data_IF_247511120051
#
_entry.id   IF_247511120051
#
_cell.length_a   1.000
_cell.length_b   1.000
_cell.length_c   1.000
_cell.angle_alpha   90.00
_cell.angle_beta   90.00
_cell.angle_gamma   90.00
#
_symmetry.space_group_name_H-M   'P 1'
#
loop_
_entity.id
_entity.type
_entity.pdbx_description
1 polymer ?
#
# COMPACT_ATOMS: atom_id res chain seq x y z
N UNK A 1 69.30 -16.89 -22.28
CA UNK A 1 69.11 -17.21 -23.41
C UNK A 1 67.38 -17.67 -23.26
N UNK A 2 68.09 -19.35 -23.02
CA UNK A 2 67.23 -20.32 -22.94
C UNK A 2 66.01 -20.40 -22.17
N UNK A 3 66.25 -19.74 -21.20
CA UNK A 3 65.28 -19.37 -19.29
C UNK A 3 64.43 -18.28 -19.83
N UNK A 4 64.71 -16.91 -20.60
CA UNK A 4 64.07 -16.16 -21.31
C UNK A 4 63.30 -16.28 -22.38
N UNK A 5 63.44 -17.49 -23.59
CA UNK A 5 63.49 -17.82 -24.49
C UNK A 5 61.65 -18.96 -23.57
N UNK A 6 61.96 -19.70 -22.78
CA UNK A 6 60.51 -20.38 -21.69
C UNK A 6 59.47 -19.27 -20.88
N UNK A 7 59.97 -18.41 -20.26
CA UNK A 7 59.18 -17.53 -20.23
C UNK A 7 58.37 -16.98 -20.94
N UNK A 8 58.92 -16.40 -22.19
CA UNK A 8 58.26 -15.69 -23.48
C UNK A 8 57.09 -16.63 -24.02
N UNK A 9 57.43 -17.96 -24.63
CA UNK A 9 56.56 -19.11 -24.87
C UNK A 9 55.16 -19.16 -23.68
N UNK A 10 56.09 -19.39 -22.16
CA UNK A 10 54.53 -19.05 -21.34
C UNK A 10 53.39 -18.41 -21.37
N UNK A 11 53.93 -16.92 -21.38
CA UNK A 11 53.66 -15.65 -21.70
C UNK A 11 52.56 -15.78 -23.15
N UNK A 12 53.11 -16.28 -23.65
CA UNK A 12 52.49 -16.72 -25.11
C UNK A 12 51.61 -17.32 -24.89
N UNK A 13 51.36 -18.52 -24.60
CA UNK A 13 50.18 -19.51 -24.23
C UNK A 13 49.33 -19.08 -23.05
N UNK A 14 49.78 -18.20 -22.19
CA UNK A 14 49.35 -17.87 -21.62
C UNK A 14 48.19 -16.77 -22.21
N UNK A 15 48.51 -15.56 -22.98
CA UNK A 15 47.88 -14.78 -23.58
C UNK A 15 47.12 -15.61 -24.87
N UNK A 16 47.52 -16.27 -25.59
CA UNK A 16 46.46 -17.27 -26.22
C UNK A 16 45.62 -17.79 -25.64
N UNK A 17 45.31 -18.46 -24.28
CA UNK A 17 44.19 -19.03 -23.79
C UNK A 17 43.15 -17.96 -23.40
N UNK A 18 43.78 -16.94 -22.94
CA UNK A 18 43.16 -15.54 -22.06
C UNK A 18 42.03 -15.08 -23.56
N UNK A 19 42.92 -14.91 -25.21
CA UNK A 19 41.90 -14.62 -25.83
C UNK A 19 40.86 -15.72 -26.40
N UNK A 20 41.44 -16.98 -26.41
CA UNK A 20 40.38 -18.00 -26.67
C UNK A 20 39.22 -17.91 -25.67
N UNK A 21 39.30 -17.50 -24.39
CA UNK A 21 38.30 -17.64 -23.27
C UNK A 21 37.19 -15.92 -23.74
N UNK A 22 38.12 -15.08 -24.63
CA UNK A 22 37.71 -13.95 -24.53
C UNK A 22 36.49 -14.27 -26.00
N UNK A 23 36.79 -15.13 -26.98
CA UNK A 23 36.29 -15.34 -27.62
C UNK A 23 34.79 -16.07 -27.71
N UNK A 24 34.80 -16.92 -26.39
CA UNK A 24 33.49 -17.52 -26.12
C UNK A 24 32.93 -16.49 -24.99
N UNK A 25 33.25 -15.56 -24.82
CA UNK A 25 32.69 -14.42 -23.87
C UNK A 25 31.40 -13.54 -24.38
N UNK A 26 30.23 -13.21 -24.20
CA UNK A 26 29.41 -12.34 -24.72
C UNK A 26 29.51 -11.07 -25.19
N UNK A 27 29.47 -10.53 -25.96
CA UNK A 27 30.25 -8.84 -26.90
C UNK A 27 29.26 -8.31 -26.03
N UNK A 28 28.23 -8.37 -25.25
CA UNK A 28 28.17 -7.08 -24.47
C UNK A 28 27.40 -7.21 -23.28
N UNK A 29 27.28 -6.89 -22.37
CA UNK A 29 27.03 -7.17 -20.84
C UNK A 29 25.42 -6.58 -21.05
N UNK A 30 24.86 -8.01 -19.99
CA UNK A 30 23.45 -8.19 -20.10
C UNK A 30 23.42 -8.30 -18.24
N UNK A 31 22.26 -7.36 -17.80
CA UNK A 31 21.64 -7.88 -16.53
C UNK A 31 20.40 -7.81 -16.32
N UNK A 32 19.57 -8.86 -15.46
CA UNK A 32 18.04 -8.70 -15.52
C UNK A 32 17.93 -9.27 -14.52
N UNK A 33 17.38 -8.73 -13.20
CA UNK A 33 16.86 -9.58 -11.82
C UNK A 33 15.15 -8.95 -11.75
N UNK A 34 14.28 -9.36 -11.01
CA UNK A 34 13.18 -9.35 -10.87
C UNK A 34 12.77 -9.81 -9.07
N UNK A 35 11.72 -8.93 -8.68
CA UNK A 35 11.24 -9.39 -7.52
C UNK A 35 9.30 -8.55 -7.51
N UNK A 36 8.98 -9.66 -6.18
CA UNK A 36 7.34 -9.20 -6.21
C UNK A 36 7.34 -8.04 -5.29
N UNK A 37 6.78 -7.32 -5.60
CA UNK A 37 6.17 -6.29 -4.58
C UNK A 37 4.63 -5.88 -4.22
N UNK A 38 4.48 -5.95 -2.65
CA UNK A 38 3.10 -5.96 -2.74
C UNK A 38 3.01 -4.31 -2.24
N UNK A 39 2.52 -4.06 -3.59
CA UNK A 39 2.58 -2.25 -3.80
C UNK A 39 2.10 -2.14 -5.17
N UNK A 40 1.02 -1.22 -5.05
CA UNK A 40 0.50 -1.20 -6.81
C UNK A 40 1.83 -0.53 -7.59
N UNK A 41 1.57 -0.66 -9.17
CA UNK A 41 2.38 0.09 -9.89
C UNK A 41 2.93 1.03 -9.71
N UNK A 42 1.61 2.59 -9.34
CA UNK A 42 2.14 3.63 -9.22
C UNK A 42 2.90 4.32 -7.86
N UNK A 43 2.62 3.58 -7.06
CA UNK A 43 3.53 3.45 -6.09
C UNK A 43 5.42 3.53 -6.10
N UNK A 44 5.41 2.42 -6.90
CA UNK A 44 6.63 2.08 -7.09
C UNK A 44 7.39 2.52 -8.39
N UNK A 45 6.78 3.23 -9.13
CA UNK A 45 6.68 3.58 -10.60
C UNK A 45 7.34 5.12 -9.56
N UNK A 46 6.59 6.09 -9.09
CA UNK A 46 6.95 7.25 -8.33
C UNK A 46 7.85 7.40 -7.66
N UNK A 47 7.90 6.14 -6.62
CA UNK A 47 9.75 5.48 -6.24
C UNK A 47 11.20 6.09 -7.20
N UNK A 48 10.81 4.89 -8.20
CA UNK A 48 12.12 4.73 -9.02
C UNK A 48 12.00 6.03 -9.50
N UNK A 49 11.26 6.81 -10.38
CA UNK A 49 10.79 8.07 -10.96
C UNK A 49 11.68 9.51 -10.43
N UNK A 50 11.49 9.49 -8.89
CA UNK A 50 12.56 10.21 -8.24
C UNK A 50 13.99 10.16 -7.27
N UNK A 51 15.05 9.87 -8.72
CA UNK A 51 15.83 9.73 -8.01
C UNK A 51 16.83 10.10 -7.04
N UNK A 52 16.13 11.07 -6.20
CA UNK A 52 16.62 11.46 -4.96
C UNK A 52 16.02 10.63 -3.77
N UNK A 53 15.07 9.22 -3.95
CA UNK A 53 14.23 8.54 -3.23
C UNK A 53 15.71 7.10 -3.05
N UNK A 54 16.29 7.40 -4.10
CA UNK A 54 17.23 6.07 -4.40
C UNK A 54 18.44 6.30 -3.23
N UNK A 55 18.16 7.11 -2.40
CA UNK A 55 19.95 7.41 -1.60
C UNK A 55 19.14 6.55 -0.43
N UNK A 56 17.85 6.26 0.00
CA UNK A 56 17.20 5.36 0.51
C UNK A 56 17.63 3.74 0.30
N UNK A 57 17.59 3.30 -0.78
CA UNK A 57 17.40 1.95 -0.70
C UNK A 57 18.61 1.83 -1.76
N UNK A 58 19.44 2.40 -2.07
CA UNK A 58 20.60 1.84 -3.48
C UNK A 58 21.17 1.53 -2.89
N UNK A 59 22.04 0.13 -3.45
CA UNK A 59 23.63 -0.34 -2.86
C UNK A 59 24.74 0.85 -3.10
N UNK A 60 24.03 1.39 -4.31
CA UNK A 60 25.83 2.75 -4.42
C UNK A 60 25.63 3.50 -3.59
N UNK A 61 24.33 4.10 -3.28
CA UNK A 61 24.19 4.66 -1.61
C UNK A 61 25.06 4.29 -0.19
N UNK A 62 24.97 2.95 -0.31
CA UNK A 62 25.38 2.32 1.02
C UNK A 62 26.87 2.29 0.75
N UNK A 63 27.28 2.12 -0.64
CA UNK A 63 29.00 1.46 -0.58
C UNK A 63 29.42 3.07 -0.91
N UNK A 64 28.89 4.26 -0.95
CA UNK A 64 29.43 5.47 -0.58
C UNK A 64 28.26 6.23 0.00
N UNK A 65 28.53 6.58 1.42
CA UNK A 65 27.34 7.83 1.82
C UNK A 65 27.97 8.94 1.38
N UNK A 66 29.08 9.43 1.31
CA UNK A 66 29.65 10.63 0.76
C UNK A 66 29.95 11.06 -0.69
N UNK A 67 29.16 10.07 -1.43
CA UNK A 67 28.99 10.53 -2.77
C UNK A 67 28.03 11.66 -3.39
N UNK A 68 28.73 12.64 -3.76
CA UNK A 68 27.45 14.18 -4.69
C UNK A 68 26.83 13.78 -5.82
N UNK A 69 25.34 13.83 -5.00
CA UNK A 69 24.69 13.63 -6.14
C UNK A 69 24.23 15.15 -6.99
N UNK A 70 24.11 15.34 -8.38
CA UNK A 70 23.22 16.49 -9.03
C UNK A 70 22.20 16.09 -9.72
N UNK A 71 21.15 16.51 -9.63
CA UNK A 71 20.14 16.51 -10.44
C UNK A 71 19.72 17.66 -10.93
N UNK A 72 18.64 17.33 -12.18
CA UNK A 72 17.63 18.62 -13.27
C UNK A 72 16.90 18.63 -12.26
N UNK A 73 16.77 20.31 -12.74
CA UNK A 73 15.58 20.97 -12.19
C UNK A 73 13.73 20.27 -11.94
N UNK A 74 13.58 19.24 -13.37
CA UNK A 74 12.57 19.02 -12.93
C UNK A 74 13.03 17.08 -12.94
N UNK A 75 12.16 16.68 -12.18
CA UNK A 75 11.92 14.56 -11.67
C UNK A 75 10.94 14.20 -12.73
N UNK A 76 10.69 12.73 -12.97
CA UNK A 76 9.82 12.23 -13.54
C UNK A 76 9.61 12.59 -15.05
N UNK A 77 10.29 12.95 -15.33
CA UNK A 77 10.38 13.71 -16.95
C UNK A 77 11.26 13.24 -17.98
N UNK A 78 10.91 13.46 -19.09
CA UNK A 78 11.92 12.72 -20.37
C UNK A 78 13.10 13.93 -20.24
N UNK A 79 14.43 13.38 -20.19
CA UNK A 79 15.76 14.17 -20.21
C UNK A 79 16.32 14.13 -18.51
N UNK A 80 15.04 14.60 -17.31
CA UNK A 80 15.32 14.37 -15.86
C UNK A 80 16.60 13.25 -15.93
N UNK A 81 17.57 13.78 -14.93
CA UNK A 81 18.97 13.19 -14.82
C UNK A 81 19.37 13.37 -13.66
N UNK A 82 20.23 12.27 -12.90
CA UNK A 82 21.29 12.15 -11.52
C UNK A 82 22.32 12.18 -12.19
N UNK A 83 23.35 12.98 -11.92
CA UNK A 83 24.99 12.36 -11.87
C UNK A 83 25.40 12.84 -10.53
N UNK A 84 26.28 11.46 -10.17
CA UNK A 84 26.97 11.54 -9.42
C UNK A 84 28.53 11.32 -9.30
N UNK A 85 29.74 11.74 -8.82
CA UNK A 85 30.46 11.75 -7.86
C UNK A 85 31.25 11.01 -6.82
N UNK A 86 32.49 10.21 -6.86
CA UNK A 86 32.36 9.19 -5.83
C UNK A 86 33.99 9.12 -6.47
N UNK A 87 34.68 8.95 -4.88
CA UNK A 87 36.01 8.55 -5.73
C UNK A 87 36.40 6.65 -4.63
N UNK A 88 34.90 6.42 -4.48
CA UNK A 88 35.10 5.10 -4.00
C UNK A 88 35.56 4.88 -5.20
N UNK A 89 36.24 3.34 -5.69
CA UNK A 89 36.31 2.78 -7.13
C UNK A 89 35.59 1.69 -7.59
N UNK A 90 34.79 1.09 -6.63
CA UNK A 90 33.15 0.46 -6.91
C UNK A 90 31.84 1.24 -8.00
N UNK A 91 32.19 2.59 -7.12
CA UNK A 91 31.23 3.29 -7.68
C UNK A 91 31.19 4.09 -8.80
N UNK A 92 32.33 4.68 -8.78
CA UNK A 92 33.08 5.85 -9.54
C UNK A 92 32.02 6.97 -10.16
N UNK A 93 32.01 7.62 -11.26
CA UNK A 93 31.35 8.25 -11.66
C UNK A 93 30.56 8.74 -12.57
N UNK A 94 29.39 8.51 -12.80
CA UNK A 94 28.81 8.88 -14.11
C UNK A 94 27.14 9.43 -13.66
N UNK A 95 26.32 9.35 -14.97
CA UNK A 95 25.29 9.74 -15.22
C UNK A 95 23.48 9.58 -15.61
N UNK A 96 23.13 9.00 -14.85
CA UNK A 96 21.70 8.45 -15.64
C UNK A 96 20.52 9.63 -15.89
N UNK A 97 20.25 9.60 -17.61
CA UNK A 97 18.97 10.05 -17.47
C UNK A 97 18.08 9.71 -18.03
N UNK A 98 16.99 10.33 -18.08
CA UNK A 98 14.98 9.19 -18.34
C UNK A 98 14.80 9.48 -19.86
N UNK A 99 15.09 8.48 -20.45
CA UNK A 99 14.82 8.45 -22.30
C UNK A 99 13.44 8.05 -22.96
N UNK A 100 13.22 7.14 -21.69
CA UNK A 100 11.44 6.69 -22.23
C UNK A 100 10.75 6.76 -21.23
N UNK A 101 9.51 6.55 -20.72
CA UNK A 101 8.48 6.69 -19.41
C UNK A 101 7.57 6.14 -20.47
N UNK A 102 6.46 5.21 -19.86
CA UNK A 102 5.46 4.60 -19.75
C UNK A 102 4.42 4.70 -18.63
N UNK A 103 3.78 5.21 -18.58
CA UNK A 103 3.26 5.39 -16.89
C UNK A 103 2.95 4.14 -16.48
N UNK A 104 3.15 4.10 -15.35
CA UNK A 104 3.37 2.80 -14.16
C UNK A 104 3.48 1.56 -14.45
N UNK A 105 4.57 1.68 -15.92
CA UNK A 105 4.87 0.53 -16.96
C UNK A 105 6.15 0.15 -17.06
N UNK A 106 6.96 0.98 -17.56
CA UNK A 106 8.42 1.39 -17.70
C UNK A 106 8.97 2.85 -17.51
N UNK A 107 10.27 3.00 -16.95
CA UNK A 107 11.48 3.72 -17.14
C UNK A 107 12.26 3.40 -17.94
N UNK A 108 13.06 4.08 -18.67
CA UNK A 108 14.51 3.59 -19.43
C UNK A 108 15.05 4.90 -19.52
N UNK A 109 16.29 4.42 -18.62
CA UNK A 109 17.30 5.71 -18.18
C UNK A 109 18.76 5.28 -19.56
N UNK A 110 19.28 6.36 -19.57
CA UNK A 110 21.03 5.75 -20.82
C UNK A 110 21.62 6.49 -19.67
N UNK A 111 22.77 5.09 -19.37
CA UNK A 111 23.97 5.38 -18.75
C UNK A 111 25.30 5.65 -19.00
N UNK A 112 25.53 6.70 -18.45
CA UNK A 112 26.87 7.35 -19.04
C UNK A 112 27.82 7.48 -17.86
N UNK A 113 29.25 6.66 -17.95
CA UNK A 113 29.98 6.50 -16.80
C UNK A 113 31.50 7.04 -17.44
N UNK A 114 32.11 7.45 -15.90
CA UNK A 114 33.48 7.80 -16.27
C UNK A 114 33.50 10.06 -17.05
N UNK A 115 31.90 10.22 -17.72
CA UNK A 115 31.98 10.76 -18.45
C UNK A 115 32.37 11.18 -20.34
N UNK A 116 32.23 9.50 -20.41
CA UNK A 116 32.30 8.87 -21.80
C UNK A 116 30.93 8.92 -22.35
N UNK A 117 30.60 8.93 -23.39
CA UNK A 117 29.08 8.94 -24.04
C UNK A 117 29.15 7.33 -24.31
N UNK A 118 28.19 6.52 -23.95
CA UNK A 118 27.79 4.65 -24.13
C UNK A 118 26.51 4.36 -24.57
N UNK A 119 26.18 3.33 -25.26
CA UNK A 119 24.81 2.82 -25.05
C UNK A 119 24.59 2.20 -24.08
N UNK A 120 25.17 2.32 -22.94
CA UNK A 120 24.49 1.92 -21.77
C UNK A 120 22.76 1.94 -21.90
N UNK A 121 22.27 1.15 -21.41
CA UNK A 121 20.80 1.16 -20.67
C UNK A 121 19.90 0.51 -19.57
N UNK A 122 19.31 1.52 -18.20
CA UNK A 122 18.71 0.36 -17.80
C UNK A 122 17.47 0.72 -17.91
N UNK A 123 16.63 -0.15 -17.47
CA UNK A 123 15.12 -0.30 -17.41
C UNK A 123 14.50 -0.84 -16.61
N UNK A 124 13.49 -0.48 -16.35
CA UNK A 124 12.44 -0.84 -15.25
C UNK A 124 11.46 -1.07 -15.86
N UNK A 125 11.07 -2.33 -15.50
CA UNK A 125 9.19 -2.81 -16.03
C UNK A 125 8.38 -3.10 -14.67
N UNK A 126 6.86 -2.59 -14.96
CA UNK A 126 6.28 -3.19 -13.78
C UNK A 126 4.92 -3.76 -14.35
N UNK A 127 4.83 -5.16 -14.11
CA UNK A 127 4.09 -5.66 -14.15
C UNK A 127 2.89 -6.34 -13.00
N UNK A 128 1.57 -5.94 -13.26
CA UNK A 128 0.34 -5.69 -12.61
C UNK A 128 0.41 -6.96 -12.18
N UNK A 129 0.20 -8.20 -10.55
CA UNK A 129 -0.23 -9.52 -10.52
C UNK A 129 -1.48 -9.87 -10.39
N UNK A 130 -1.85 -8.44 -10.08
CA UNK A 130 -3.14 -8.88 -8.82
C UNK A 130 -3.04 -8.83 -7.54
N UNK A 131 -4.03 -8.04 -7.06
CA UNK A 131 -4.22 -8.14 -5.23
C UNK A 131 -3.11 -7.32 -4.75
N UNK A 132 -3.25 -5.81 -5.48
CA UNK A 132 -1.78 -5.05 -5.39
C UNK A 132 -0.57 -5.50 -5.33
N UNK A 133 -0.32 -6.46 -6.25
CA UNK A 133 1.03 -6.83 -6.13
C UNK A 133 1.48 -6.42 -7.49
N UNK A 134 2.54 -6.50 -7.67
CA UNK A 134 3.69 -5.95 -8.77
C UNK A 134 4.96 -6.84 -8.95
N UNK A 135 5.11 -7.07 -10.27
CA UNK A 135 6.71 -7.91 -10.25
C UNK A 135 7.27 -6.51 -10.99
N UNK A 136 8.24 -6.21 -10.19
CA UNK A 136 9.26 -5.50 -10.83
C UNK A 136 10.71 -5.83 -11.36
N UNK A 137 10.71 -5.67 -13.03
CA UNK A 137 11.94 -6.28 -13.59
C UNK A 137 12.73 -4.57 -13.94
N UNK A 138 14.40 -5.03 -13.26
CA UNK A 138 15.81 -4.29 -13.24
C UNK A 138 16.55 -4.55 -14.14
N UNK A 139 16.48 -3.70 -15.62
CA UNK A 139 17.28 -4.56 -16.67
C UNK A 139 18.42 -3.62 -16.66
N UNK A 140 19.45 -3.92 -17.09
CA UNK A 140 21.22 -3.58 -17.74
C UNK A 140 21.42 -3.79 -18.94
N UNK A 141 21.57 -3.37 -20.00
CA UNK A 141 21.70 -3.75 -21.51
C UNK A 141 22.33 -2.64 -22.35
N UNK A 142 23.05 -3.12 -23.59
CA UNK A 142 23.05 -2.09 -24.73
C UNK A 142 24.98 -1.79 -24.82
N UNK A 143 25.37 -2.40 -23.38
CA UNK A 143 27.12 -2.19 -22.91
C UNK A 143 28.00 -3.03 -23.89
N UNK A 144 28.20 -2.45 -25.29
CA UNK A 144 29.25 -3.24 -25.74
C UNK A 144 30.86 -3.14 -25.43
N UNK A 145 31.02 -4.13 -25.36
CA UNK A 145 32.47 -4.19 -24.37
C UNK A 145 33.83 -4.85 -25.57
N UNK A 146 34.94 -3.81 -25.46
CA UNK A 146 36.19 -4.28 -26.08
C UNK A 146 36.17 -5.79 -26.01
N UNK A 147 37.29 -5.87 -26.71
CA UNK A 147 37.60 -7.08 -26.88
C UNK A 147 38.59 -7.45 -25.69
N UNK A 148 39.56 -6.54 -25.41
CA UNK A 148 40.37 -6.87 -23.76
C UNK A 148 40.08 -6.38 -23.08
N UNK A 149 38.17 -5.71 -23.05
CA UNK A 149 38.00 -5.96 -21.38
C UNK A 149 36.73 -6.75 -20.96
N UNK A 150 36.51 -7.68 -22.24
CA UNK A 150 35.48 -8.45 -22.58
C UNK A 150 35.28 -9.50 -21.44
N UNK A 151 36.54 -10.05 -21.19
CA UNK A 151 36.49 -11.20 -20.43
C UNK A 151 36.33 -10.42 -18.61
N UNK A 152 36.99 -9.72 -18.34
CA UNK A 152 37.48 -9.05 -17.12
C UNK A 152 35.42 -8.77 -16.53
N UNK A 153 35.14 -7.96 -17.76
CA UNK A 153 34.01 -7.29 -17.55
C UNK A 153 32.70 -8.48 -17.06
N UNK A 154 32.52 -9.77 -17.99
CA UNK A 154 31.84 -10.53 -18.11
C UNK A 154 32.17 -11.52 -16.28
N UNK A 155 33.44 -11.47 -15.88
CA UNK A 155 33.89 -12.13 -14.74
C UNK A 155 33.64 -11.40 -13.58
N UNK A 156 33.60 -10.25 -13.63
CA UNK A 156 33.57 -8.85 -12.23
C UNK A 156 32.53 -8.29 -12.11
N UNK A 157 31.98 -7.41 -13.56
CA UNK A 157 31.43 -6.09 -13.40
C UNK A 157 29.87 -6.85 -13.74
N UNK A 158 29.55 -7.57 -14.29
CA UNK A 158 28.57 -8.85 -14.41
C UNK A 158 27.48 -9.01 -13.39
N UNK A 159 28.76 -10.19 -12.26
CA UNK A 159 28.69 -10.12 -10.71
C UNK A 159 28.23 -8.77 -9.94
N UNK A 160 28.90 -7.70 -10.38
CA UNK A 160 28.94 -6.43 -9.22
C UNK A 160 27.34 -5.66 -9.42
N UNK A 161 26.93 -5.82 -10.76
CA UNK A 161 25.84 -5.02 -11.06
C UNK A 161 24.35 -6.08 -10.65
N UNK A 162 24.84 -7.48 -10.67
CA UNK A 162 23.87 -8.54 -10.21
C UNK A 162 23.77 -8.26 -9.03
N UNK A 163 24.69 -8.44 -8.30
CA UNK A 163 24.56 -8.28 -6.60
C UNK A 163 23.97 -6.98 -6.12
N UNK A 164 24.60 -5.65 -7.22
CA UNK A 164 23.41 -4.29 -6.78
C UNK A 164 22.12 -4.31 -6.79
N UNK A 165 21.64 -4.91 -8.17
CA UNK A 165 20.31 -5.35 -8.69
C UNK A 165 19.57 -6.03 -7.48
N UNK A 166 19.93 -6.81 -6.81
CA UNK A 166 19.42 -8.02 -6.22
C UNK A 166 18.57 -7.12 -4.81
N UNK A 167 20.25 -6.77 -4.45
CA UNK A 167 20.19 -5.50 -2.90
C UNK A 167 19.31 -4.26 -3.34
N UNK A 168 19.52 -3.79 -4.13
CA UNK A 168 18.41 -2.60 -4.66
C UNK A 168 17.09 -3.18 -4.51
N UNK A 169 16.81 -4.04 -5.56
CA UNK A 169 15.44 -4.25 -5.50
C UNK A 169 14.38 -5.01 -4.00
N UNK A 170 15.71 -5.80 -3.01
CA UNK A 170 14.98 -5.98 -1.85
C UNK A 170 14.91 -4.49 -1.12
N UNK A 171 15.95 -3.76 -1.41
CA UNK A 171 15.46 -2.48 -0.37
C UNK A 171 14.28 -1.67 -0.81
N UNK A 172 14.10 -1.56 -2.18
CA UNK A 172 13.09 -1.00 -2.68
C UNK A 172 11.54 -1.71 -2.24
N UNK A 173 11.39 -2.96 -1.89
CA UNK A 173 10.32 -3.34 -1.38
C UNK A 173 10.15 -3.05 -0.47
N UNK A 174 11.36 -3.35 0.48
CA UNK A 174 11.00 -2.60 1.91
C UNK A 174 10.92 -1.52 2.03
N UNK A 175 11.18 -0.70 1.60
CA UNK A 175 10.84 0.83 1.16
C UNK A 175 9.57 0.95 0.66
N UNK A 176 9.00 0.83 -0.12
CA UNK A 176 7.63 0.50 -0.52
C UNK A 176 6.76 0.04 -0.30
N UNK A 177 6.60 -1.34 0.82
CA UNK A 177 5.97 -2.02 1.23
C UNK A 177 5.70 -1.57 2.47
N UNK A 178 6.78 -0.51 3.20
CA UNK A 178 6.48 0.48 4.32
C UNK A 178 5.73 1.58 4.52
N UNK A 179 5.40 2.15 2.99
CA UNK A 179 4.33 3.09 2.75
C UNK A 179 2.99 2.76 2.85
N UNK A 180 2.39 3.76 3.65
CA UNK A 180 0.69 3.87 3.57
C UNK A 180 0.09 3.22 2.11
N UNK A 181 -0.77 2.11 2.37
CA UNK A 181 -1.20 1.84 0.73
C UNK A 181 -2.50 2.93 0.71
N UNK A 182 -2.31 2.96 0.02
CA UNK A 182 -3.56 4.40 -0.65
C UNK A 182 -4.66 3.67 -0.96
N UNK A 183 -5.27 3.20 -0.31
CA UNK A 183 -6.98 2.16 -0.16
C UNK A 183 -8.10 3.46 -0.29
N UNK A 184 -8.63 3.19 -1.61
CA UNK A 184 -9.45 3.41 -2.32
C UNK A 184 -10.43 3.57 -1.30
N UNK A 185 -11.80 4.50 -1.07
CA UNK A 185 -12.82 4.01 -0.03
C UNK A 185 -13.78 3.65 -1.10
N UNK A 186 -14.72 2.72 -0.80
CA UNK A 186 -15.47 2.06 -0.98
C UNK A 186 -16.70 2.96 -1.71
N UNK A 187 -17.77 2.57 -2.90
CA UNK A 187 -18.42 3.67 -3.29
C UNK A 187 -19.60 4.08 -1.75
N UNK A 188 -19.80 3.05 -1.40
CA UNK A 188 -20.86 2.94 -0.36
C UNK A 188 -20.18 3.61 1.01
N UNK A 189 -19.51 4.22 1.55
CA UNK A 189 -17.96 3.96 2.30
C UNK A 189 -17.40 5.22 2.55
N UNK A 190 -17.65 6.17 3.06
CA UNK A 190 -17.43 7.76 3.62
C UNK A 190 -16.61 8.01 4.87
N UNK A 191 -15.80 8.76 5.39
CA UNK A 191 -15.29 9.37 6.41
C UNK A 191 -15.84 10.74 7.03
N UNK A 192 -16.95 10.85 8.01
CA UNK A 192 -17.63 11.57 8.56
C UNK A 192 -16.99 11.68 9.87
N UNK A 193 -17.33 13.12 10.44
CA UNK A 193 -17.49 13.10 11.46
C UNK A 193 -19.51 13.42 12.23
N UNK A 194 -19.25 12.54 13.84
CA UNK A 194 -20.90 12.57 13.96
C UNK A 194 -20.73 13.94 15.19
N UNK A 195 -22.39 14.34 15.61
CA UNK A 195 -22.25 15.20 16.36
C UNK A 195 -22.63 14.25 17.74
N UNK A 196 -21.99 15.03 19.18
CA UNK A 196 -22.63 14.52 19.82
C UNK A 196 -24.40 14.64 20.48
N UNK A 197 -25.00 13.84 20.98
CA UNK A 197 -26.25 13.40 20.99
C UNK A 197 -26.56 12.47 22.45
N UNK A 198 -27.78 12.91 22.85
CA UNK A 198 -27.99 12.15 24.08
C UNK A 198 -28.82 11.12 23.52
N UNK A 199 -29.40 10.01 24.14
CA UNK A 199 -29.82 8.88 24.15
C UNK A 199 -30.27 7.94 24.93
N UNK A 200 -31.61 7.51 25.16
CA UNK A 200 -31.81 6.54 25.60
C UNK A 200 -31.41 5.01 25.25
N UNK A 201 -30.85 4.50 25.83
CA UNK A 201 -30.49 2.84 25.60
C UNK A 201 -30.70 2.11 26.42
N UNK A 202 -31.02 0.89 26.02
CA UNK A 202 -30.78 -0.73 26.86
C UNK A 202 -29.64 -1.34 26.24
N UNK A 203 -29.28 -2.03 27.05
CA UNK A 203 -27.74 -3.22 27.02
C UNK A 203 -28.83 -4.07 27.67
N UNK A 204 -28.70 -5.64 26.55
CA UNK A 204 -29.02 -6.90 26.68
C UNK A 204 -27.86 -7.47 25.98
N UNK A 205 -28.44 -9.17 25.75
CA UNK A 205 -27.67 -10.41 25.03
C UNK A 205 -28.87 -10.78 24.50
N UNK A 206 -28.74 -11.80 22.80
CA UNK A 206 -29.25 -12.58 22.87
C UNK A 206 -28.03 -13.55 21.57
N UNK A 207 -28.77 -14.67 21.39
CA UNK A 207 -27.98 -15.13 19.99
C UNK A 207 -28.19 -14.52 18.41
N UNK A 208 -27.05 -15.07 17.64
CA UNK A 208 -27.20 -14.03 16.50
C UNK A 208 -28.46 -14.20 15.98
N UNK A 209 -29.31 -15.39 15.90
CA UNK A 209 -30.68 -15.39 14.67
C UNK A 209 -31.72 -14.47 15.71
N UNK A 210 -31.27 -14.26 17.36
CA UNK A 210 -32.85 -13.34 17.88
C UNK A 210 -32.25 -12.20 17.66
N UNK A 211 -31.65 -11.31 17.58
CA UNK A 211 -30.88 -9.65 16.84
C UNK A 211 -32.11 -9.09 16.57
N UNK A 212 -32.93 -9.16 15.41
CA UNK A 212 -33.89 -8.28 14.94
C UNK A 212 -35.01 -8.26 16.42
N UNK A 213 -35.49 -9.84 16.59
CA UNK A 213 -36.15 -9.50 17.58
C UNK A 213 -36.02 -8.88 19.01
N UNK A 214 -34.56 -9.36 19.15
CA UNK A 214 -34.41 -8.76 20.73
C UNK A 214 -34.82 -7.49 20.88
N UNK A 215 -33.73 -6.29 19.24
CA UNK A 215 -34.01 -5.28 19.09
C UNK A 215 -35.41 -4.51 19.03
N UNK A 216 -36.13 -5.21 18.24
CA UNK A 216 -38.03 -4.87 18.44
C UNK A 216 -38.46 -4.76 19.78
N UNK A 217 -38.48 -5.78 20.58
CA UNK A 217 -38.53 -5.31 21.94
C UNK A 217 -38.08 -4.37 22.71
N UNK A 218 -36.77 -4.52 22.98
CA UNK A 218 -35.98 -3.14 23.37
C UNK A 218 -36.59 -2.00 22.97
N UNK A 219 -36.30 -1.62 21.65
CA UNK A 219 -36.79 -0.20 21.01
C UNK A 219 -38.66 0.04 21.57
N UNK A 220 -39.15 -1.18 21.91
CA UNK A 220 -40.64 -1.00 22.35
C UNK A 220 -40.64 -0.31 23.73
N UNK A 221 -39.58 -0.49 24.36
CA UNK A 221 -39.66 -0.74 26.09
C UNK A 221 -39.10 0.98 26.27
N UNK A 222 -38.30 1.29 25.50
CA UNK A 222 -37.63 2.91 25.27
C UNK A 222 -38.90 3.71 24.75
N UNK A 223 -39.63 3.15 23.81
CA UNK A 223 -41.07 4.43 23.13
C UNK A 223 -42.06 4.08 24.43
N UNK A 224 -42.43 3.16 24.47
CA UNK A 224 -43.28 3.32 25.65
C UNK A 224 -42.66 4.02 27.47
N UNK A 225 -41.47 3.94 27.58
CA UNK A 225 -41.18 5.13 29.01
C UNK A 225 -41.28 6.24 28.08
N UNK A 226 -40.73 6.23 27.09
CA UNK A 226 -40.19 8.25 26.75
C UNK A 226 -41.63 8.59 26.15
N UNK A 227 -42.86 7.52 26.06
CA UNK A 227 -44.01 8.46 25.60
C UNK A 227 -44.92 8.77 27.04
N UNK A 228 -44.45 7.53 28.27
CA UNK A 228 -44.89 8.44 29.96
C UNK A 228 -44.54 9.15 29.97
N UNK A 229 -43.46 9.70 29.71
CA UNK A 229 -42.52 10.91 30.43
C UNK A 229 -42.47 11.96 29.13
N UNK A 230 -43.53 11.75 28.36
CA UNK A 230 -43.75 12.79 27.55
C UNK A 230 -42.45 13.34 27.07
N UNK A 231 -41.49 12.67 26.40
CA UNK A 231 -40.24 13.26 25.42
C UNK A 231 -40.37 13.01 24.36
N UNK A 232 -39.96 13.71 23.46
CA UNK A 232 -39.79 13.66 21.95
C UNK A 232 -38.63 13.20 21.33
N UNK A 233 -38.85 12.09 20.27
CA UNK A 233 -38.31 11.08 19.69
C UNK A 233 -37.39 12.45 18.44
N UNK A 234 -36.17 12.33 18.87
CA UNK A 234 -35.28 13.19 18.04
C UNK A 234 -34.51 12.90 16.46
N UNK A 235 -34.34 11.76 16.89
CA UNK A 235 -33.40 11.00 15.55
C UNK A 235 -33.80 9.33 15.45
N UNK A 236 -33.13 8.86 14.37
CA UNK A 236 -33.13 7.57 14.30
C UNK A 236 -33.02 6.32 15.12
N UNK A 237 -33.86 5.03 15.27
CA UNK A 237 -33.29 4.29 16.31
C UNK A 237 -31.84 3.77 15.30
N UNK A 238 -30.56 3.07 16.94
CA UNK A 238 -29.12 2.68 16.90
C UNK A 238 -29.50 1.32 17.51
N UNK A 239 -28.77 0.80 16.92
CA UNK A 239 -28.05 -0.34 17.89
C UNK A 239 -26.39 -0.31 17.61
N UNK A 240 -25.74 -0.80 18.72
CA UNK A 240 -24.63 -0.95 19.24
C UNK A 240 -24.40 -2.11 19.56
N UNK A 241 -23.18 -3.02 18.89
CA UNK A 241 -22.99 -4.12 18.94
C UNK A 241 -21.36 -4.67 19.99
N UNK A 242 -21.87 -4.42 20.76
CA UNK A 242 -20.61 -4.47 21.89
C UNK A 242 -19.79 -5.67 21.67
N UNK A 243 -20.28 -7.13 21.21
CA UNK A 243 -19.72 -8.21 21.14
C UNK A 243 -20.75 -8.94 20.22
N UNK A 244 -19.61 -9.35 19.16
CA UNK A 244 -20.71 -10.30 18.03
C UNK A 244 -20.22 -11.97 18.19
N UNK A 245 -21.06 -13.05 18.48
CA UNK A 245 -20.95 -14.37 17.48
C UNK A 245 -22.00 -15.43 17.89
N UNK A 246 -21.93 -16.08 16.76
CA UNK A 246 -23.25 -16.65 16.56
C UNK A 246 -24.03 -17.23 17.71
N UNK A 247 -23.76 -17.81 18.76
CA UNK A 247 -23.99 -17.94 20.10
C UNK A 247 -24.77 -17.06 20.92
N UNK A 248 -23.88 -16.09 20.97
CA UNK A 248 -24.17 -14.59 21.73
C UNK A 248 -23.37 -13.54 20.80
N UNK A 249 -24.59 -12.74 21.24
CA UNK A 249 -24.34 -10.76 20.44
C UNK A 249 -24.76 -9.59 22.06
N UNK A 250 -23.68 -9.58 22.19
CA UNK A 250 -24.21 -8.28 23.45
C UNK A 250 -24.43 -7.19 22.59
N UNK A 251 -25.43 -6.39 22.36
CA UNK A 251 -26.03 -5.01 21.57
C UNK A 251 -27.20 -4.46 23.14
N UNK A 252 -26.86 -2.83 22.58
CA UNK A 252 -27.12 -1.56 23.13
C UNK A 252 -28.22 -1.23 21.95
N UNK A 253 -29.61 -1.62 22.54
CA UNK A 253 -30.11 -0.81 21.24
C UNK A 253 -30.49 0.77 22.13
N UNK A 254 -30.62 1.99 21.52
CA UNK A 254 -30.66 3.35 21.92
C UNK A 254 -31.54 4.09 20.75
N UNK A 255 -32.00 5.13 21.30
CA UNK A 255 -33.31 6.19 20.43
C UNK A 255 -32.84 7.62 21.47
N UNK A 256 -32.15 8.37 19.94
CA UNK A 256 -32.17 10.16 20.56
C UNK A 256 -33.57 10.10 20.82
N UNK A 257 -33.36 11.43 22.02
CA UNK A 257 -34.49 12.22 22.31
C UNK A 257 -34.61 13.66 23.35
N UNK A 258 -35.29 14.49 23.00
CA UNK A 258 -35.49 15.54 23.83
C UNK A 258 -36.27 16.07 24.67
N UNK A 259 -36.18 16.50 25.58
CA UNK A 259 -36.99 17.15 26.35
C UNK A 259 -36.36 17.08 27.66
N UNK A 260 -37.39 15.94 29.13
CA UNK A 260 -37.02 16.47 30.40
C UNK A 260 -36.09 14.84 29.99
N UNK A 261 -35.06 14.65 29.87
CA UNK A 261 -34.68 13.46 29.77
C UNK A 261 -34.15 12.78 30.79
N UNK A 262 -34.89 11.61 31.68
CA UNK A 262 -34.49 10.91 33.12
C UNK A 262 -34.11 9.28 32.24
N UNK A 263 -32.99 8.74 33.42
CA UNK A 263 -33.29 7.16 33.27
C UNK A 263 -34.14 6.71 34.39
N UNK A 264 -34.61 4.81 34.34
CA UNK A 264 -35.65 4.78 35.09
C UNK A 264 -35.35 2.92 34.63
N UNK A 265 -34.84 2.08 35.96
CA UNK A 265 -34.86 0.53 35.56
C UNK A 265 -33.61 0.16 34.99
N UNK A 266 -33.74 -0.34 33.85
CA UNK A 266 -33.19 -0.67 32.37
C UNK A 266 -32.63 0.33 31.71
N UNK A 267 -33.56 1.38 31.37
CA UNK A 267 -33.52 2.31 30.58
C UNK A 267 -31.82 3.39 31.44
N UNK A 268 -31.27 3.38 30.39
CA UNK A 268 -30.29 4.43 30.93
C UNK A 268 -29.77 5.63 29.73
N UNK A 269 -29.79 7.11 30.52
CA UNK A 269 -29.03 7.95 29.74
C UNK A 269 -28.04 8.05 29.21
N UNK A 270 -27.51 8.11 28.55
CA UNK A 270 -26.47 7.99 27.75
C UNK A 270 -26.00 8.74 26.39
N UNK A 271 -24.61 9.84 26.46
CA UNK A 271 -24.34 10.48 25.25
C UNK A 271 -23.40 9.58 24.56
N UNK A 272 -24.13 9.16 23.25
CA UNK A 272 -23.36 9.61 21.67
C UNK A 272 -22.23 10.55 21.75
N UNK A 273 -20.77 10.14 21.46
CA UNK A 273 -20.19 10.92 21.58
C UNK A 273 -20.09 11.57 20.38
N UNK A 274 -19.03 12.76 20.17
CA UNK A 274 -19.20 13.10 19.11
C UNK A 274 -17.64 12.20 18.98
N UNK A 275 -17.21 11.98 17.73
CA UNK A 275 -16.56 10.87 17.34
C UNK A 275 -16.01 10.83 15.69
N UNK A 276 -14.78 10.58 14.97
CA UNK A 276 -14.55 10.19 13.42
C UNK A 276 -15.10 8.99 13.30
N UNK A 277 -15.92 8.77 12.58
CA UNK A 277 -16.36 7.29 11.91
C UNK A 277 -16.25 6.90 10.35
N UNK A 278 -15.82 5.90 10.47
CA UNK A 278 -16.32 5.44 8.74
C UNK A 278 -17.37 4.91 9.01
N UNK A 279 -18.73 6.07 7.78
CA UNK A 279 -19.94 5.60 7.81
C UNK A 279 -20.03 4.60 5.98
N UNK A 280 -20.71 3.26 6.34
CA UNK A 280 -21.18 2.61 5.69
C UNK A 280 -22.56 2.98 5.18
N UNK A 281 -23.33 3.03 3.61
CA UNK A 281 -24.42 2.92 3.66
C UNK A 281 -25.09 1.58 2.90
N UNK A 282 -26.02 0.34 3.42
CA UNK A 282 -26.57 -0.15 2.86
C UNK A 282 -27.98 0.22 2.29
N UNK A 283 -28.84 -0.41 1.50
CA UNK A 283 -29.91 -0.57 1.26
C UNK A 283 -30.79 -2.15 1.31
N UNK A 284 -31.18 -2.65 1.67
CA UNK A 284 -32.12 -4.01 1.49
C UNK A 284 -32.33 -4.34 3.41
N UNK A 285 -32.44 -5.62 3.03
CA UNK A 285 -33.16 -6.37 4.55
C UNK A 285 -32.10 -5.77 5.35
N UNK A 286 -32.50 -5.60 6.49
CA UNK A 286 -31.05 -5.89 8.20
C UNK A 286 -30.58 -7.18 7.98
N UNK A 287 -30.96 -8.50 7.92
CA UNK A 287 -30.54 -9.84 8.23
C UNK A 287 -29.40 -9.78 6.97
N UNK A 288 -28.85 -8.87 6.13
CA UNK A 288 -27.93 -8.67 4.72
C UNK A 288 -27.50 -7.66 4.85
N UNK A 289 -27.61 -6.70 6.19
CA UNK A 289 -26.14 -5.91 6.65
C UNK A 289 -25.09 -6.23 7.11
N UNK A 290 -24.53 -7.68 7.16
CA UNK A 290 -23.30 -8.25 6.77
C UNK A 290 -22.56 -8.11 5.70
N UNK A 291 -23.07 -7.39 4.49
CA UNK A 291 -22.19 -7.10 3.48
C UNK A 291 -21.41 -6.01 3.60
N UNK A 292 -22.43 -4.74 3.95
CA UNK A 292 -21.34 -3.41 4.36
C UNK A 292 -20.39 -3.85 5.37
N UNK A 293 -20.75 -4.28 6.59
CA UNK A 293 -20.22 -4.89 7.63
C UNK A 293 -18.82 -5.66 7.29
N UNK A 294 -18.25 -6.89 6.29
CA UNK A 294 -17.10 -6.79 5.63
C UNK A 294 -16.64 -6.06 4.36
N UNK A 295 -17.40 -5.09 4.07
CA UNK A 295 -16.96 -3.79 2.67
C UNK A 295 -15.74 -3.54 3.90
N UNK A 296 -16.49 -2.48 4.89
CA UNK A 296 -15.89 -1.80 5.79
C UNK A 296 -14.73 -2.35 6.74
N UNK A 297 -14.93 -3.37 7.03
CA UNK A 297 -13.46 -4.23 7.93
C UNK A 297 -12.66 -4.68 7.00
N UNK A 298 -12.81 -5.16 5.93
CA UNK A 298 -11.50 -5.12 4.79
C UNK A 298 -11.26 -3.71 4.69
N UNK A 299 -11.87 -2.35 4.83
CA UNK A 299 -11.16 -1.07 4.33
C UNK A 299 -9.97 -0.75 5.51
N UNK A 300 -10.88 -1.10 6.38
CA UNK A 300 -10.31 -0.82 7.43
C UNK A 300 -8.74 -1.22 8.22
N UNK A 301 -9.00 -2.42 7.86
CA UNK A 301 -7.73 -3.58 8.01
C UNK A 301 -6.42 -2.97 6.51
N UNK A 302 -6.88 -3.00 5.20
CA UNK A 302 -5.86 -2.36 4.28
C UNK A 302 -5.40 -0.69 5.14
N UNK A 303 -6.81 0.03 5.46
CA UNK A 303 -6.00 1.23 5.65
C UNK A 303 -5.44 1.35 7.03
N UNK A 304 -5.46 -0.22 8.12
CA UNK A 304 -4.86 0.01 9.06
C UNK A 304 -5.14 1.04 9.93
N UNK A 305 -6.66 1.27 10.05
CA UNK A 305 -7.64 2.24 10.63
C UNK A 305 -7.80 1.60 12.22
N UNK A 306 -7.52 2.45 13.62
CA UNK A 306 -7.83 1.86 14.82
C UNK A 306 -9.11 1.73 14.90
N UNK A 307 -9.86 0.91 15.39
CA UNK A 307 -11.61 1.02 15.73
C UNK A 307 -11.64 1.43 17.38
N UNK A 308 -11.90 2.82 17.85
CA UNK A 308 -11.71 3.39 19.01
C UNK A 308 -13.29 2.93 19.94
N UNK A 309 -14.22 2.17 19.27
CA UNK A 309 -15.30 2.09 20.53
C UNK A 309 -16.43 1.16 19.49
N UNK A 310 -17.41 0.59 20.07
CA UNK A 310 -18.38 -0.50 19.65
C UNK A 310 -19.04 0.30 18.17
N UNK A 311 -18.94 -0.50 17.10
CA UNK A 311 -19.63 -0.16 15.42
C UNK A 311 -21.47 -0.36 16.44
N UNK A 312 -21.84 0.65 15.42
CA UNK A 312 -23.36 1.00 15.84
C UNK A 312 -23.93 0.94 14.47
N UNK A 313 -25.07 0.55 14.36
CA UNK A 313 -26.00 0.97 13.19
C UNK A 313 -26.99 1.82 13.21
N UNK A 314 -27.38 2.85 12.25
CA UNK A 314 -28.89 3.56 12.15
C UNK A 314 -29.33 3.00 11.30
N UNK A 315 -30.92 2.82 11.58
CA UNK A 315 -32.16 2.25 11.04
C UNK A 315 -32.83 3.74 10.58
N UNK A 316 -32.53 4.40 9.27
CA UNK A 316 -32.95 5.43 8.74
C UNK A 316 -34.68 5.65 8.11
N UNK A 317 -34.59 4.23 7.62
CA UNK A 317 -36.08 3.91 6.81
C UNK A 317 -36.62 2.12 7.44
N UNK A 318 -37.54 2.21 8.44
CA UNK A 318 -38.46 0.65 9.19
C UNK A 318 -39.30 0.77 8.59
N UNK A 319 -39.76 -0.96 8.70
CA UNK A 319 -41.08 -1.50 8.06
C UNK A 319 -42.15 -1.08 8.27
N UNK A 320 -42.26 0.08 9.69
CA UNK A 320 -43.51 0.80 9.40
C UNK A 320 -43.93 2.08 8.81
N UNK A 321 -42.43 2.24 8.51
CA UNK A 321 -42.16 3.81 7.17
C UNK A 321 -42.30 3.02 6.19
N UNK A 322 -41.62 2.12 5.59
CA UNK A 322 -41.42 1.87 4.08
C UNK A 322 -41.54 -0.06 4.13
N UNK A 323 -42.79 -0.76 2.98
CA UNK A 323 -43.48 -1.73 3.12
C UNK A 323 -42.37 -2.46 2.35
N UNK A 324 -41.41 -2.35 1.22
CA UNK A 324 -40.39 -2.64 0.18
C UNK A 324 -38.98 -2.63 1.30
N UNK A 325 -38.78 -4.03 1.11
CA UNK A 325 -37.29 -4.39 1.64
C UNK A 325 -36.19 -3.75 1.32
N UNK A 326 -36.28 -3.38 0.25
CA UNK A 326 -35.11 -3.18 -0.49
C UNK A 326 -34.64 -1.87 -0.78
N UNK A 327 -36.27 -0.84 -0.08
CA UNK A 327 -35.75 0.80 -0.23
C UNK A 327 -34.77 0.60 1.39
N UNK A 328 -35.30 0.16 2.17
CA UNK A 328 -34.66 0.24 3.81
C UNK A 328 -33.23 0.55 3.78
N UNK A 329 -33.08 1.61 4.46
CA UNK A 329 -31.96 2.51 4.22
C UNK A 329 -31.02 2.07 6.09
N UNK A 330 -30.13 1.46 6.18
CA UNK A 330 -29.29 1.34 7.18
C UNK A 330 -27.85 2.21 6.89
N UNK A 331 -27.87 2.62 7.99
CA UNK A 331 -26.27 3.46 7.87
C UNK A 331 -25.51 2.85 8.74
N UNK A 332 -24.07 2.48 8.95
CA UNK A 332 -23.34 1.24 9.77
C UNK A 332 -21.81 2.29 10.03
N UNK A 333 -21.90 2.37 11.24
CA UNK A 333 -20.29 3.42 11.77
C UNK A 333 -20.01 2.56 12.28
N UNK A 334 -18.41 2.96 12.04
CA UNK A 334 -16.96 2.53 12.60
C UNK A 334 -16.47 3.51 13.63
N UNK A 335 -16.53 3.91 14.53
CA UNK A 335 -15.54 4.96 15.25
C UNK A 335 -14.16 4.68 15.03
N UNK A 336 -13.31 5.53 14.55
CA UNK A 336 -12.02 5.28 13.97
C UNK A 336 -11.48 6.08 14.43
N UNK A 337 -9.73 5.98 14.47
CA UNK A 337 -8.71 6.70 14.82
C UNK A 337 -7.48 6.79 13.33
#
# INVERSE_FOLDING_TARGET
>A
MKILKRIITILLIFIALLAIATLFTPSSLQVEESIVIDASPEVIYDEILDFKSWSNWSMWHQIDSNMKNYYSDSMGVIGAFNRWESNHQKVGNGKQTITKLEANSLIRTKMEFGGQESNDYSAWYLTPEGEGKTTVRWTFEGSEMPFTMRLISYLFIKDMIHDAYIIGLSQLKEVVESKPKIVELPENVSITEVEAEMILAILDSTDANGVGDKLADLYKDILVYATIKGMSQSGSQLAYYHYYSPEKVILEAAIPFEGNLSEEGRIKLKEKKAEKVLKGVFYGNYDQTGEIHEIMATYINEAQLQITNSPYEVYITDPTMEADTTLWKTEVYYPIQ
#
